data_IF_382318685687
#
_entry.id   IF_382318685687
#
_cell.length_a   1.000
_cell.length_b   1.000
_cell.length_c   1.000
_cell.angle_alpha   90.00
_cell.angle_beta   90.00
_cell.angle_gamma   90.00
#
_symmetry.space_group_name_H-M   'P 1'
#
loop_
_entity.id
_entity.type
_entity.pdbx_description
1 polymer ?
#
# COMPACT_ATOMS: atom_id res chain seq x y z
N UNK A 1 -19.79 9.11 3.21
CA UNK A 1 -20.86 9.67 2.28
C UNK A 1 -20.12 10.91 3.49
N UNK A 2 -20.38 11.91 2.62
CA UNK A 2 -20.48 13.45 2.85
C UNK A 2 -21.60 14.32 2.28
N UNK A 3 -22.57 14.77 3.28
CA UNK A 3 -23.54 15.48 3.31
C UNK A 3 -24.66 14.58 2.52
N UNK A 4 -25.07 13.68 3.02
CA UNK A 4 -25.71 12.71 2.15
C UNK A 4 -25.69 11.50 0.97
N UNK A 5 -23.98 12.23 0.04
CA UNK A 5 -23.89 11.85 -0.31
C UNK A 5 -22.80 10.93 -0.76
N UNK A 6 -22.61 9.74 -1.20
CA UNK A 6 -21.87 8.73 -1.72
C UNK A 6 -20.38 9.88 -2.66
N UNK A 7 -18.96 9.84 -1.68
CA UNK A 7 -18.11 10.36 -2.41
C UNK A 7 -16.67 9.28 -2.63
N UNK A 8 -16.50 8.38 -1.88
CA UNK A 8 -15.39 7.24 -1.78
C UNK A 8 -16.15 6.14 -2.22
N UNK A 9 -15.57 5.67 -3.58
CA UNK A 9 -15.57 4.08 -3.77
C UNK A 9 -14.60 3.42 -3.64
N UNK A 10 -14.23 2.25 -2.79
CA UNK A 10 -13.15 1.59 -2.31
C UNK A 10 -13.58 0.09 -2.85
N UNK A 11 -12.53 -0.41 -4.45
CA UNK A 11 -12.56 -1.66 -4.60
C UNK A 11 -11.44 -2.49 -4.14
N UNK A 12 -11.45 -3.50 -3.62
CA UNK A 12 -10.57 -4.60 -3.48
C UNK A 12 -10.67 -5.88 -4.39
N UNK A 13 -9.76 -6.13 -5.42
CA UNK A 13 -9.57 -7.36 -5.58
C UNK A 13 -8.39 -8.25 -5.03
N UNK A 14 -8.59 -9.57 -4.71
CA UNK A 14 -7.75 -10.48 -4.31
C UNK A 14 -8.17 -11.71 -4.63
N UNK A 15 -7.50 -12.48 -5.83
CA UNK A 15 -7.85 -13.54 -6.02
C UNK A 15 -6.73 -14.78 -5.58
N UNK A 16 -7.09 -15.72 -4.53
CA UNK A 16 -6.39 -16.62 -4.64
C UNK A 16 -6.25 -18.14 -5.01
N UNK A 17 -5.51 -18.55 -5.61
CA UNK A 17 -5.49 -19.59 -6.66
C UNK A 17 -5.92 -19.67 -8.13
N UNK A 18 -6.39 -20.70 -8.69
CA UNK A 18 -6.53 -20.30 -10.38
C UNK A 18 -8.36 -20.80 -10.91
N UNK A 19 -8.96 -21.23 -9.77
CA UNK A 19 -9.95 -21.89 -10.73
C UNK A 19 -11.54 -20.94 -10.02
N UNK A 20 -11.46 -19.89 -9.39
CA UNK A 20 -12.04 -19.08 -9.16
C UNK A 20 -12.90 -18.59 -9.65
N UNK A 21 -14.37 -18.62 -10.17
CA UNK A 21 -15.29 -18.06 -10.75
C UNK A 21 -16.11 -17.18 -9.98
N UNK A 22 -16.74 -15.83 -10.61
CA UNK A 22 -16.32 -15.67 -11.98
C UNK A 22 -14.95 -14.99 -11.74
N UNK A 23 -13.61 -14.76 -12.65
CA UNK A 23 -12.70 -14.18 -12.87
C UNK A 23 -12.57 -12.98 -12.85
N UNK A 24 -12.51 -11.88 -12.30
CA UNK A 24 -12.19 -10.15 -11.88
C UNK A 24 -10.76 -9.81 -12.64
N UNK A 25 -10.99 -9.17 -13.96
CA UNK A 25 -9.63 -8.46 -13.65
C UNK A 25 -9.25 -7.66 -13.29
N UNK A 26 -7.90 -7.13 -13.01
CA UNK A 26 -7.40 -6.58 -12.20
C UNK A 26 -5.56 -6.20 -12.26
N UNK A 27 -5.27 -5.03 -12.42
CA UNK A 27 -3.88 -4.49 -12.52
C UNK A 27 -3.15 -4.99 -11.21
N UNK A 28 -1.91 -5.34 -11.19
CA UNK A 28 -1.18 -5.14 -10.50
C UNK A 28 -0.89 -3.91 -9.79
N UNK A 29 -1.45 -3.51 -8.05
CA UNK A 29 -0.98 -2.34 -7.63
C UNK A 29 -2.29 -1.72 -7.26
N UNK A 30 -2.15 -0.18 -6.87
CA UNK A 30 -3.15 0.73 -6.78
C UNK A 30 -3.60 1.70 -7.82
N UNK A 31 -4.91 2.13 -7.92
CA UNK A 31 -5.34 2.62 -8.88
C UNK A 31 -6.08 3.80 -8.46
N UNK A 32 -5.60 5.34 -7.70
CA UNK A 32 -6.71 6.08 -7.35
C UNK A 32 -7.53 7.40 -8.17
N UNK A 33 -8.15 7.50 -8.28
CA UNK A 33 -9.22 8.86 -9.13
C UNK A 33 -9.46 9.38 -8.48
N UNK A 34 -9.66 11.07 -8.49
CA UNK A 34 -10.00 11.70 -7.43
C UNK A 34 -10.27 12.98 -8.97
N UNK A 35 -12.01 12.79 -8.48
CA UNK A 35 -12.73 13.39 -9.33
C UNK A 35 -12.49 15.03 -9.21
N UNK A 36 -12.21 15.83 -9.75
CA UNK A 36 -12.55 17.46 -9.73
C UNK A 36 -12.26 18.02 -10.88
N UNK A 37 -11.41 19.42 -10.83
CA UNK A 37 -11.01 20.08 -11.40
C UNK A 37 -9.51 20.47 -11.36
N UNK A 38 -8.83 19.81 -12.00
CA UNK A 38 -8.76 18.67 -12.94
C UNK A 38 -9.21 17.40 -12.27
N UNK A 39 -9.50 16.26 -12.58
CA UNK A 39 -9.50 15.24 -12.39
C UNK A 39 -8.13 14.35 -12.30
N UNK A 40 -7.87 14.01 -11.30
CA UNK A 40 -6.29 13.30 -11.56
C UNK A 40 -6.64 12.03 -11.22
N UNK A 41 -5.83 10.88 -11.90
CA UNK A 41 -5.81 9.52 -11.51
C UNK A 41 -4.23 9.28 -11.44
N UNK A 42 -4.26 8.23 -10.65
CA UNK A 42 -2.99 7.82 -10.57
C UNK A 42 -2.79 6.57 -10.01
N UNK A 43 -1.59 5.92 -10.69
CA UNK A 43 -1.72 4.45 -10.46
C UNK A 43 0.21 4.02 -10.07
N UNK A 44 -0.37 3.48 -9.15
CA UNK A 44 1.19 3.12 -8.11
C UNK A 44 1.06 1.32 -8.63
N UNK A 45 2.00 0.77 -9.33
CA UNK A 45 2.43 -0.81 -9.48
C UNK A 45 3.83 -0.56 -8.64
N UNK A 46 3.78 -2.02 -7.90
CA UNK A 46 4.85 -2.42 -7.53
C UNK A 46 6.06 -3.23 -8.70
N UNK A 47 7.25 -2.82 -9.09
CA UNK A 47 7.76 -4.33 -9.55
C UNK A 47 9.49 -4.50 -8.82
N UNK A 48 9.31 -5.87 -8.85
CA UNK A 48 11.17 -6.19 -8.50
C UNK A 48 11.84 -5.52 -9.03
N UNK A 49 12.94 -4.93 -7.87
CA UNK A 49 14.06 -4.67 -8.39
C UNK A 49 14.94 -5.37 -9.84
N UNK A 50 16.15 -3.95 -10.51
CA UNK A 50 16.21 -5.01 -11.32
C UNK A 50 17.72 -6.37 -11.07
N UNK A 51 18.37 -6.18 -9.46
CA UNK A 51 18.80 -7.56 -9.18
C UNK A 51 17.91 -8.39 -8.23
N UNK A 52 16.86 -8.64 -8.52
CA UNK A 52 15.52 -9.79 -7.81
C UNK A 52 15.80 -10.80 -8.67
N UNK A 53 16.43 -11.60 -8.02
CA UNK A 53 16.34 -13.55 -8.53
C UNK A 53 15.48 -13.87 -7.63
N UNK A 54 14.60 -14.23 -8.14
CA UNK A 54 13.57 -15.92 -7.47
C UNK A 54 13.45 -16.87 -7.74
N UNK A 55 13.46 -18.11 -6.78
CA UNK A 55 13.54 -19.69 -7.81
C UNK A 55 12.38 -20.08 -7.50
N UNK A 56 11.51 -19.89 -6.62
CA UNK A 56 10.53 -20.01 -5.86
C UNK A 56 9.43 -19.26 -5.78
N UNK A 57 8.05 -19.60 -5.74
CA UNK A 57 7.17 -18.79 -5.49
C UNK A 57 6.95 -18.22 -3.83
N UNK A 58 7.83 -18.64 -3.25
CA UNK A 58 7.72 -17.67 -1.53
C UNK A 58 8.92 -16.28 -1.96
N UNK A 59 9.78 -16.63 -2.74
CA UNK A 59 10.81 -15.21 -3.22
C UNK A 59 9.85 -14.46 -3.45
N UNK A 60 8.65 -14.24 -4.07
CA UNK A 60 7.68 -13.59 -4.79
C UNK A 60 6.67 -13.08 -3.40
N UNK A 61 6.72 -14.16 -2.56
CA UNK A 61 5.49 -13.66 -1.33
C UNK A 61 6.17 -12.90 -0.55
N UNK A 62 7.68 -13.10 -0.34
CA UNK A 62 8.49 -12.27 0.35
C UNK A 62 8.46 -10.59 -0.20
N UNK A 63 8.35 -10.99 -1.30
CA UNK A 63 8.65 -9.31 -2.59
C UNK A 63 7.47 -8.46 -1.72
N UNK A 64 6.19 -9.40 -1.79
CA UNK A 64 4.72 -8.58 -2.21
C UNK A 64 4.83 -8.25 -0.65
N UNK A 65 5.27 -9.34 0.23
CA UNK A 65 4.84 -8.73 1.79
C UNK A 65 5.96 -7.70 2.43
N UNK A 66 6.96 -7.59 2.03
CA UNK A 66 7.78 -5.81 1.66
C UNK A 66 7.18 -5.12 1.67
N UNK A 67 5.92 -4.59 0.59
CA UNK A 67 5.09 -3.57 0.60
C UNK A 67 4.28 -2.85 1.73
N UNK A 68 3.67 -4.49 2.36
CA UNK A 68 2.98 -3.69 3.61
C UNK A 68 3.27 -3.74 4.85
N UNK A 69 4.84 -4.90 5.17
CA UNK A 69 5.82 -4.52 6.46
C UNK A 69 6.59 -3.66 6.25
N UNK A 70 6.97 -2.17 4.78
CA UNK A 70 7.50 -0.91 4.85
C UNK A 70 6.78 0.13 5.71
N UNK A 71 5.68 0.08 5.38
CA UNK A 71 5.01 1.46 6.40
C UNK A 71 4.79 1.31 7.66
N UNK A 72 5.09 0.07 8.13
CA UNK A 72 4.83 -0.53 9.67
C UNK A 72 6.39 0.36 10.53
N UNK A 73 7.40 -0.27 9.42
CA UNK A 73 8.69 -0.59 10.07
C UNK A 73 9.33 1.47 10.11
N UNK A 74 8.32 1.92 8.73
CA UNK A 74 8.85 3.02 8.95
C UNK A 74 8.31 4.34 9.62
N UNK A 75 6.97 3.82 10.77
CA UNK A 75 6.09 4.42 11.33
C UNK A 75 6.82 4.00 12.97
N UNK A 76 8.21 2.96 12.80
CA UNK A 76 8.11 3.17 14.50
C UNK A 76 8.82 4.36 14.94
N UNK A 77 9.23 5.15 14.54
CA UNK A 77 10.02 6.29 15.48
C UNK A 77 8.80 7.40 15.83
N UNK A 78 8.01 7.46 15.11
CA UNK A 78 6.94 8.33 15.32
C UNK A 78 6.08 8.42 15.94
N UNK A 79 5.25 6.54 16.09
CA UNK A 79 4.65 6.20 17.17
C UNK A 79 5.42 6.40 18.40
N UNK A 80 6.71 5.34 18.33
CA UNK A 80 7.15 5.97 19.79
C UNK A 80 7.14 6.95 20.18
N UNK A 81 7.21 8.17 19.72
CA UNK A 81 6.90 9.60 19.78
C UNK A 81 6.13 10.27 20.01
N UNK A 82 5.22 9.47 19.96
CA UNK A 82 2.94 9.89 19.99
C UNK A 82 2.37 9.72 21.33
N UNK A 83 1.70 10.64 21.42
CA UNK A 83 1.28 11.15 22.90
C UNK A 83 0.70 9.65 22.97
N UNK A 84 0.20 9.20 24.59
CA UNK A 84 -0.23 8.14 24.69
C UNK A 84 -1.70 7.99 24.39
N UNK A 85 -2.12 6.58 23.34
CA UNK A 85 -3.73 6.50 22.37
C UNK A 85 -3.76 5.91 21.83
N UNK A 86 -4.78 5.73 20.71
CA UNK A 86 -4.94 5.27 19.57
C UNK A 86 -4.42 6.56 18.53
N UNK A 87 -3.48 6.53 17.76
CA UNK A 87 -2.89 7.05 16.48
C UNK A 87 -3.54 6.77 15.34
N UNK A 88 -3.46 7.51 14.43
CA UNK A 88 -3.70 6.76 12.97
C UNK A 88 -3.09 7.70 12.08
N UNK A 89 -2.76 7.55 10.52
CA UNK A 89 -2.30 8.42 9.69
C UNK A 89 -2.63 9.52 9.72
N UNK A 90 -3.48 10.34 10.06
CA UNK A 90 -3.64 11.64 10.15
C UNK A 90 -3.19 12.76 11.63
N UNK A 91 -2.82 11.49 12.47
CA UNK A 91 -2.20 11.81 14.09
C UNK A 91 -0.59 12.01 13.63
N UNK A 92 0.24 11.24 12.88
CA UNK A 92 1.41 10.86 12.42
C UNK A 92 1.74 11.96 11.33
N UNK A 93 3.29 12.51 11.50
CA UNK A 93 3.81 12.97 10.26
C UNK A 93 3.85 12.13 9.09
N UNK A 94 4.38 12.56 7.99
CA UNK A 94 4.44 12.03 6.51
C UNK A 94 5.30 10.76 6.97
N UNK A 95 5.05 9.41 6.84
CA UNK A 95 6.03 8.18 6.93
C UNK A 95 7.13 8.19 5.94
N UNK A 96 8.37 8.36 5.88
CA UNK A 96 9.94 8.33 5.40
C UNK A 96 10.79 7.43 5.51
N UNK A 97 11.01 6.82 4.71
CA UNK A 97 12.25 5.83 4.69
C UNK A 97 13.59 6.25 5.58
N UNK A 98 13.59 7.38 5.76
CA UNK A 98 14.84 8.00 6.62
C UNK A 98 15.24 7.88 7.81
N UNK A 99 16.53 7.32 8.44
CA UNK A 99 16.45 7.21 9.55
C UNK A 99 16.17 5.69 10.36
N UNK A 100 15.35 5.62 9.67
CA UNK A 100 15.12 3.46 9.96
C UNK A 100 15.62 2.54 9.54
N UNK A 101 16.59 2.90 8.18
CA UNK A 101 17.47 2.49 7.23
C UNK A 101 18.76 2.60 7.86
N UNK A 102 19.57 2.05 8.18
CA UNK A 102 21.36 2.27 8.62
C UNK A 102 21.37 1.43 7.15
N UNK A 103 22.39 3.28 6.32
CA UNK A 103 23.44 2.69 5.18
C UNK A 103 24.08 1.95 5.74
N UNK A 104 24.61 0.89 5.02
CA UNK A 104 26.02 -0.07 5.27
C UNK A 104 27.08 0.73 4.54
#
# INVERSE_FOLDING_TARGET
VAGGREVIEIRGIWTKGQSLQPAWSTAFGYTVTVEGRPTITSTLSFEPPPDFVAETLDDYIMLGLTITAMPAITAIPTVVAAPAGIATYNDLPLLLPRGVLASR
#
